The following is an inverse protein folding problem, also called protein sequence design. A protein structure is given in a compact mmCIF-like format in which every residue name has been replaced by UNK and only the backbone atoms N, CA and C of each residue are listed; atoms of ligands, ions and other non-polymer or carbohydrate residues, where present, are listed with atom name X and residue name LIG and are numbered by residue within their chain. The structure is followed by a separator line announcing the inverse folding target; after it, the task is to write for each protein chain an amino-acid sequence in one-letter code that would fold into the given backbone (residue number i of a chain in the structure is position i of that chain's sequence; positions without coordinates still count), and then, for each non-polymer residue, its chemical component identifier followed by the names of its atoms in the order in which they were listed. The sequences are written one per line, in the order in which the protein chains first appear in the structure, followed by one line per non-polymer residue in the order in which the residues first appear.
data_IF_863884419805
#
_entry.id   IF_863884419805
#
_cell.length_a   1.000
_cell.length_b   1.000
_cell.length_c   1.000
_cell.angle_alpha   90.00
_cell.angle_beta   90.00
_cell.angle_gamma   90.00
#
_symmetry.space_group_name_H-M   'P 1'
#
loop_
_entity.id
_entity.type
_entity.pdbx_description
1 polymer ?
#
# COMPACT_ATOMS: atom_id res chain seq x y z
N UNK A 1 21.61 -0.50 3.62
CA UNK A 1 21.24 0.52 5.00
C UNK A 1 20.14 1.89 4.36
N UNK A 2 19.15 2.06 5.47
CA UNK A 2 18.55 2.91 5.23
C UNK A 2 19.07 4.33 5.83
N UNK A 3 20.26 5.10 5.74
CA UNK A 3 20.87 5.53 6.03
C UNK A 3 20.66 7.28 5.71
N UNK A 4 19.35 7.43 5.26
CA UNK A 4 18.33 9.41 4.99
C UNK A 4 17.49 8.69 4.50
N UNK A 5 16.84 8.58 5.54
CA UNK A 5 14.98 8.94 4.87
C UNK A 5 15.15 10.41 4.91
N UNK A 6 14.32 10.80 3.71
CA UNK A 6 13.92 12.18 3.60
C UNK A 6 12.71 12.60 4.35
N UNK A 7 13.45 14.15 5.23
CA UNK A 7 12.40 14.60 6.00
C UNK A 7 11.62 15.07 6.00
N UNK A 8 10.14 15.44 6.01
CA UNK A 8 9.39 16.03 5.75
C UNK A 8 8.04 16.96 6.43
N UNK A 9 7.50 18.07 6.46
CA UNK A 9 6.23 18.26 7.41
C UNK A 9 4.98 17.34 6.56
N UNK A 10 4.07 17.57 7.54
CA UNK A 10 2.49 16.76 7.68
C UNK A 10 2.19 17.35 6.34
N UNK A 11 2.11 18.52 6.25
CA UNK A 11 1.41 19.37 5.25
C UNK A 11 2.24 19.88 3.65
N UNK A 12 3.30 18.67 3.28
CA UNK A 12 3.73 18.05 2.34
C UNK A 12 3.59 17.11 2.00
N UNK A 13 2.77 16.17 2.52
CA UNK A 13 2.02 14.79 2.03
C UNK A 13 1.84 14.22 0.74
N UNK A 14 1.08 15.31 0.42
CA UNK A 14 -0.14 14.82 -0.51
C UNK A 14 1.11 14.87 -1.71
N UNK A 15 2.05 16.14 -2.04
CA UNK A 15 2.94 16.75 -2.83
C UNK A 15 3.97 15.65 -3.10
N UNK A 16 4.10 15.00 -1.67
CA UNK A 16 5.19 14.04 -1.53
C UNK A 16 4.91 12.47 -2.07
N UNK A 17 3.42 12.09 -1.84
CA UNK A 17 2.80 11.14 -2.67
C UNK A 17 2.28 11.36 -4.52
N UNK A 18 2.37 12.72 -4.72
CA UNK A 18 2.33 12.59 -6.04
C UNK A 18 3.79 12.79 -6.79
N UNK A 19 4.69 12.88 -6.20
CA UNK A 19 5.86 13.00 -6.72
C UNK A 19 6.73 12.12 -6.85
N UNK A 20 6.91 11.10 -5.63
CA UNK A 20 7.43 9.65 -5.87
C UNK A 20 6.79 9.24 -6.86
N UNK A 21 5.30 9.16 -6.62
CA UNK A 21 4.38 8.12 -7.57
C UNK A 21 5.17 8.43 -9.01
N UNK A 22 4.96 9.95 -9.07
CA UNK A 22 5.53 10.42 -10.69
C UNK A 22 7.30 9.91 -10.73
N UNK A 23 8.00 9.48 -9.89
CA UNK A 23 9.29 9.07 -10.04
C UNK A 23 9.75 7.54 -10.10
N UNK A 24 7.92 7.11 -10.29
CA UNK A 24 8.27 5.50 -10.41
C UNK A 24 8.45 4.51 -8.93
N UNK A 25 7.99 5.59 -7.80
CA UNK A 25 8.34 4.88 -6.44
C UNK A 25 7.22 5.20 -5.80
N UNK A 26 7.57 4.08 -5.03
CA UNK A 26 5.95 3.60 -4.05
C UNK A 26 6.65 5.21 -2.17
N UNK A 27 6.03 6.01 -2.02
CA UNK A 27 6.72 6.12 -0.67
C UNK A 27 6.17 5.18 0.45
N UNK A 28 7.34 5.28 0.97
CA UNK A 28 7.17 4.90 2.62
C UNK A 28 7.13 5.92 3.57
N UNK A 29 6.68 5.59 4.57
CA UNK A 29 6.58 6.97 5.61
C UNK A 29 6.53 6.29 6.55
N UNK A 30 7.88 6.76 7.50
CA UNK A 30 7.99 6.45 8.62
C UNK A 30 6.78 8.28 9.46
N UNK A 31 5.64 7.93 10.11
CA UNK A 31 5.41 9.15 11.22
C UNK A 31 5.16 8.34 12.53
N UNK A 32 6.19 9.46 12.97
CA UNK A 32 6.70 10.04 14.45
C UNK A 32 5.88 10.69 15.16
N UNK A 33 4.36 10.96 14.20
CA UNK A 33 3.88 12.19 15.11
C UNK A 33 2.34 11.42 15.25
N UNK A 34 2.26 10.36 15.09
CA UNK A 34 1.28 9.75 14.25
C UNK A 34 -0.42 10.65 13.64
N UNK A 35 -0.01 11.53 13.12
CA UNK A 35 -1.03 12.58 12.72
C UNK A 35 -1.39 12.18 10.58
N UNK A 36 -0.40 11.61 10.65
CA UNK A 36 -0.19 11.19 9.30
C UNK A 36 -1.57 9.83 8.83
N UNK A 37 -1.80 9.24 9.85
CA UNK A 37 -2.91 8.29 9.00
C UNK A 37 -4.36 8.78 9.20
N UNK A 38 -4.27 9.81 10.22
CA UNK A 38 -5.87 10.82 10.25
C UNK A 38 -5.59 11.57 9.24
N UNK A 39 -4.85 12.30 8.48
CA UNK A 39 -4.73 12.71 6.61
C UNK A 39 -5.24 11.67 5.85
N UNK A 40 -4.85 10.41 5.78
CA UNK A 40 -4.87 9.51 4.69
C UNK A 40 -6.24 8.54 4.85
N UNK A 41 -6.58 8.81 6.19
CA UNK A 41 -8.15 8.17 6.34
C UNK A 41 -9.34 8.74 5.55
N UNK A 42 -9.15 9.85 5.69
CA UNK A 42 -9.51 11.28 5.00
C UNK A 42 -9.81 10.79 3.51
N UNK A 43 -9.30 10.87 2.96
CA UNK A 43 -8.98 10.85 1.11
C UNK A 43 -8.48 9.56 0.59
N UNK A 44 -8.44 8.27 1.20
CA UNK A 44 -7.12 7.17 1.12
C UNK A 44 -8.64 5.97 1.25
N UNK A 45 -7.97 4.58 0.86
CA UNK A 45 -8.37 3.58 1.33
C UNK A 45 -7.08 3.11 2.24
N UNK A 46 -7.71 2.81 3.48
CA UNK A 46 -7.02 1.93 4.27
C UNK A 46 -6.95 0.41 4.17
N UNK A 47 -5.52 -0.19 3.90
CA UNK A 47 -5.39 -1.33 4.40
C UNK A 47 -4.56 -1.31 5.75
N UNK A 48 -5.26 -1.84 6.92
CA UNK A 48 -4.78 -2.18 8.22
C UNK A 48 -4.44 -2.93 7.91
N UNK A 49 -3.27 -3.82 7.57
CA UNK A 49 -2.27 -4.78 7.62
C UNK A 49 -2.08 -5.12 8.77
N UNK A 50 -1.57 -4.42 10.11
CA UNK A 50 -1.26 -4.68 11.25
C UNK A 50 -2.08 -5.33 12.02
N UNK A 51 -3.62 -5.31 11.74
CA UNK A 51 -4.90 -5.58 12.90
C UNK A 51 -5.07 -7.00 12.05
N UNK A 52 -5.14 -7.69 10.49
CA UNK A 52 -5.38 -8.20 10.03
C UNK A 52 -4.12 -9.15 10.04
N UNK A 53 -2.63 -9.24 10.52
CA UNK A 53 -1.75 -10.10 10.58
C UNK A 53 -2.27 -10.35 12.10
N UNK A 54 -2.61 -9.70 13.32
CA UNK A 54 -3.05 -10.15 14.43
C UNK A 54 -3.88 -11.26 14.56
N UNK A 55 -4.84 -10.68 13.55
CA UNK A 55 -6.38 -12.02 13.55
C UNK A 55 -5.72 -12.72 13.06
N UNK A 56 -4.96 -13.44 11.97
CA UNK A 56 -4.53 -14.59 12.17
C UNK A 56 -3.34 -14.96 13.38
N UNK A 57 -3.01 -14.28 13.85
CA UNK A 57 -2.26 -15.10 14.93
C UNK A 57 -3.22 -15.10 15.86
N UNK A 58 -4.32 -14.45 16.01
CA UNK A 58 -5.68 -14.60 17.18
C UNK A 58 -6.17 -15.70 16.83
N UNK A 59 -5.79 -16.18 15.70
CA UNK A 59 -7.03 -17.29 15.11
C UNK A 59 -8.48 -17.19 14.40
N UNK A 60 -8.72 -15.23 14.89
CA UNK A 60 -10.00 -14.70 14.32
C UNK A 60 -9.99 -14.70 12.86
N UNK A 61 -8.88 -14.75 11.70
CA UNK A 61 -9.02 -14.95 10.39
C UNK A 61 -8.03 -16.10 9.70
N UNK A 62 -8.03 -16.20 9.04
CA UNK A 62 -7.02 -17.05 8.42
C UNK A 62 -6.48 -16.56 7.43
N UNK A 63 -5.31 -16.61 6.66
CA UNK A 63 -4.77 -16.45 5.12
C UNK A 63 -5.60 -15.52 4.17
N UNK A 64 -6.73 -16.55 3.93
CA UNK A 64 -7.38 -16.80 2.68
C UNK A 64 -8.39 -15.55 2.79
N UNK A 65 -8.75 -15.40 3.95
CA UNK A 65 -9.82 -14.27 3.91
C UNK A 65 -8.69 -12.80 4.54
N UNK A 66 -7.69 -12.88 4.93
CA UNK A 66 -6.51 -11.87 4.64
C UNK A 66 -5.95 -11.31 3.67
N UNK A 67 -6.39 -12.44 2.30
CA UNK A 67 -5.57 -12.03 1.22
C UNK A 67 -7.13 -11.40 0.65
N UNK A 68 -8.33 -12.00 0.26
CA UNK A 68 -9.99 -11.24 0.23
C UNK A 68 -9.86 -9.89 0.57
N UNK A 69 -9.57 -9.77 1.81
CA UNK A 69 -10.04 -8.36 2.20
C UNK A 69 -8.75 -7.42 1.95
N UNK A 70 -7.15 -7.83 1.75
CA UNK A 70 -6.05 -7.04 0.70
C UNK A 70 -6.96 -6.50 -0.65
N UNK A 71 -7.12 -7.96 -1.42
CA UNK A 71 -7.99 -7.81 -2.71
C UNK A 71 -8.90 -6.62 -3.41
N UNK A 72 -10.06 -6.52 -1.95
CA UNK A 72 -10.97 -5.91 -2.10
C UNK A 72 -10.54 -4.66 -1.87
N UNK A 73 -9.75 -4.35 -0.89
CA UNK A 73 -9.28 -2.67 -0.46
C UNK A 73 -8.78 -2.08 -1.47
N UNK A 74 -8.06 -2.97 -2.29
CA UNK A 74 -6.79 -2.58 -3.72
C UNK A 74 -7.50 -2.39 -4.99
N UNK A 75 -8.90 -3.14 -4.88
CA UNK A 75 -9.53 -3.23 -5.99
C UNK A 75 -10.54 -2.30 -6.21
N UNK A 76 -10.71 -1.73 -4.81
CA UNK A 76 -11.97 -0.74 -4.25
C UNK A 76 -10.88 0.42 -4.99
N UNK A 77 -9.91 0.81 -4.10
CA UNK A 77 -9.02 1.66 -4.51
C UNK A 77 -8.83 2.00 -5.97
N UNK A 78 -8.50 1.06 -6.56
CA UNK A 78 -8.16 1.48 -8.00
C UNK A 78 -9.38 1.91 -8.87
N UNK A 79 -10.61 1.11 -8.22
CA UNK A 79 -12.17 1.35 -8.79
C UNK A 79 -12.05 3.34 -8.91
N UNK A 80 -11.92 3.84 -7.51
CA UNK A 80 -12.25 5.02 -7.16
C UNK A 80 -11.04 5.72 -7.83
N UNK A 81 -9.84 5.23 -8.12
CA UNK A 81 -8.39 6.37 -8.15
C UNK A 81 -8.36 7.11 -6.93
N UNK A 82 -8.73 6.70 -5.56
CA UNK A 82 -8.11 6.92 -4.32
C UNK A 82 -6.18 5.94 -4.36
N UNK A 83 -5.51 6.77 -3.65
CA UNK A 83 -4.75 5.89 -2.75
C UNK A 83 -4.70 4.86 -1.88
N UNK A 84 -4.38 3.89 -2.12
CA UNK A 84 -4.36 2.99 -0.87
C UNK A 84 -3.16 2.99 -0.35
N UNK A 85 -3.87 2.85 1.30
CA UNK A 85 -2.53 2.90 2.00
C UNK A 85 -2.21 1.64 3.00
N UNK A 86 -1.26 1.14 3.12
CA UNK A 86 -0.92 -0.18 3.63
C UNK A 86 -0.65 0.28 4.77
N UNK A 87 -1.36 0.18 5.70
CA UNK A 87 -1.02 1.14 7.22
C UNK A 87 -0.39 -0.62 8.14
N UNK A 88 0.99 -0.49 8.72
CA UNK A 88 1.77 -1.10 9.31
C UNK A 88 1.57 -1.18 11.11
N UNK A 89 1.13 0.06 11.34
CA UNK A 89 1.03 0.84 12.44
C UNK A 89 2.67 0.58 13.17
N UNK A 90 2.87 -0.24 14.42
CA UNK A 90 3.70 -0.17 15.10
C UNK A 90 4.65 -1.96 14.75
N UNK A 91 3.72 -2.17 13.64
CA UNK A 91 4.82 -3.56 13.45
C UNK A 91 5.64 -3.69 11.83
N UNK A 92 6.18 -4.51 11.66
CA UNK A 92 7.17 -4.60 10.39
C UNK A 92 6.49 -5.75 9.39
N UNK A 93 6.30 -5.13 8.06
CA UNK A 93 5.26 -5.26 7.37
C UNK A 93 5.80 -6.66 6.58
N UNK A 94 5.03 -7.95 6.12
CA UNK A 94 5.69 -8.70 5.72
C UNK A 94 5.28 -8.96 4.21
N UNK A 95 6.24 -8.09 3.59
CA UNK A 95 5.55 -7.81 2.17
C UNK A 95 6.05 -9.52 1.14
N UNK A 96 6.76 -10.13 2.03
CA UNK A 96 7.30 -11.28 0.74
C UNK A 96 6.60 -12.36 1.34
N UNK A 97 5.46 -12.26 2.22
CA UNK A 97 4.93 -12.89 3.10
C UNK A 97 3.69 -13.98 1.36
N UNK A 98 3.17 -14.58 2.15
CA UNK A 98 1.80 -15.43 1.63
C UNK A 98 0.71 -14.53 1.12
N UNK A 99 0.95 -13.29 1.98
CA UNK A 99 -0.50 -12.15 1.79
C UNK A 99 -0.48 -11.87 0.39
N UNK A 100 1.03 -10.96 -0.34
CA UNK A 100 1.21 -10.85 -1.86
C UNK A 100 0.92 -12.08 -2.71
N UNK A 101 -0.11 -12.21 -3.39
CA UNK A 101 -0.40 -13.44 -4.40
C UNK A 101 -0.79 -12.51 -5.51
N UNK A 102 -0.50 -12.75 -6.72
CA UNK A 102 -0.75 -12.50 -7.87
C UNK A 102 -2.33 -12.05 -7.90
N UNK A 103 -3.21 -13.03 -7.79
CA UNK A 103 -4.43 -13.35 -7.50
C UNK A 103 -5.25 -12.19 -6.93
N UNK A 104 -4.38 -11.86 -5.92
CA UNK A 104 -5.33 -10.93 -4.44
C UNK A 104 -4.31 -9.68 -5.01
N UNK A 105 -3.35 -9.61 -4.20
CA UNK A 105 -2.20 -8.23 -4.43
C UNK A 105 -1.25 -8.79 -4.82
N UNK A 106 -0.84 -8.19 -6.23
CA UNK A 106 0.56 -8.92 -6.80
C UNK A 106 1.54 -7.81 -5.95
N UNK A 107 2.92 -8.46 -6.09
CA UNK A 107 4.06 -8.53 -5.51
C UNK A 107 4.43 -6.58 -6.17
N UNK A 108 4.13 -6.23 -7.75
CA UNK A 108 4.14 -5.34 -8.05
C UNK A 108 3.59 -4.02 -8.25
N UNK A 109 2.61 -4.30 -6.97
CA UNK A 109 2.06 -3.06 -6.09
C UNK A 109 3.06 -1.68 -5.45
N UNK A 110 4.48 -2.61 -5.55
CA UNK A 110 5.60 -1.67 -5.39
C UNK A 110 6.28 -1.00 -6.61
N UNK A 111 5.78 -1.37 -7.58
CA UNK A 111 6.41 -1.33 -8.58
C UNK A 111 5.05 -0.06 -9.30
N UNK A 112 5.27 1.05 -9.52
CA UNK A 112 4.35 1.97 -9.87
C UNK A 112 3.88 2.14 -11.36
N UNK A 113 4.88 1.29 -12.17
CA UNK A 113 5.22 0.99 -13.88
C UNK A 113 4.73 -0.09 -14.32
N UNK A 114 4.75 -1.08 -13.16
CA UNK A 114 3.86 -2.76 -13.19
C UNK A 114 2.99 -2.39 -13.24
N UNK A 115 2.09 -2.07 -11.62
CA UNK A 115 0.74 -2.46 -11.21
C UNK A 115 -0.24 -1.14 -12.28
N UNK A 116 0.58 -0.40 -12.95
CA UNK A 116 -0.29 0.31 -13.94
C UNK A 116 -0.47 -0.21 -15.42
N UNK A 117 -0.09 -1.52 -15.59
CA UNK A 117 0.01 -2.52 -16.58
C UNK A 117 -1.13 -2.91 -16.47
N UNK A 118 -2.33 -3.07 -17.58
CA UNK A 118 -3.89 -3.85 -17.63
C UNK A 118 -3.70 -5.13 -16.76
N UNK A 119 -2.94 -5.98 -17.72
CA UNK A 119 -2.51 -7.82 -17.40
C UNK A 119 -2.59 -7.77 -15.91
N UNK A 120 -1.50 -6.64 -15.29
CA UNK A 120 -1.44 -6.86 -13.79
C UNK A 120 -2.52 -6.58 -12.75
N UNK A 121 -3.02 -5.70 -13.23
CA UNK A 121 -4.51 -5.54 -12.36
C UNK A 121 -4.95 -6.34 -12.23
N UNK A 122 -5.73 -6.85 -13.51
CA UNK A 122 -7.02 -7.45 -14.00
C UNK A 122 -6.57 -8.76 -13.50
N UNK A 123 -5.71 -9.34 -13.06
CA UNK A 123 -5.64 -11.06 -12.30
C UNK A 123 -6.29 -10.30 -10.95
N UNK A 124 -6.33 -9.66 -10.42
CA UNK A 124 -6.58 -9.04 -9.13
C UNK A 124 -8.46 -9.25 -9.20
N UNK A 125 -8.91 -8.88 -10.69
CA UNK A 125 -10.72 -8.71 -10.65
C UNK A 125 -10.93 -9.76 -10.75
N UNK A 126 -12.00 -9.93 -10.58
CA UNK A 126 -12.84 -11.39 -10.48
C UNK A 126 -13.88 -11.00 -11.56
N UNK A 127 -14.66 -12.10 -12.09
CA UNK A 127 -14.99 -11.95 -13.60
C UNK A 127 -16.74 -11.30 -13.29
N UNK A 128 -17.20 -11.62 -12.37
CA UNK A 128 -18.31 -10.74 -11.69
C UNK A 128 -18.12 -9.33 -11.10
N UNK A 129 -17.02 -8.69 -11.00
CA UNK A 129 -16.23 -7.62 -10.30
C UNK A 129 -16.17 -6.74 -11.63
N UNK A 130 -15.88 -7.19 -12.88
CA UNK A 130 -15.28 -6.95 -13.98
C UNK A 130 -16.13 -5.81 -14.56
N UNK A 131 -16.85 -4.58 -13.53
CA UNK A 131 -17.72 -3.50 -14.27
C UNK A 131 -17.47 -2.51 -14.15
N UNK A 132 -17.81 -1.50 -15.00
CA UNK A 132 -17.08 -0.29 -15.12
C UNK A 132 -17.93 0.99 -13.91
N UNK A 133 -17.59 2.06 -13.83
CA UNK A 133 -18.70 3.31 -12.92
C UNK A 133 -20.15 3.13 -13.29
N UNK A 134 -20.19 2.62 -14.37
CA UNK A 134 -21.89 3.21 -14.87
C UNK A 134 -22.26 1.51 -14.91
N UNK A 135 -21.82 0.66 -14.23
CA UNK A 135 -22.51 -1.03 -14.47
C UNK A 135 -21.87 -1.52 -15.75
N UNK A 136 -21.33 -1.26 -16.52
CA UNK A 136 -20.96 -1.69 -17.75
C UNK A 136 -20.00 -3.19 -17.46
N UNK A 137 -20.36 -4.20 -18.03
CA UNK A 137 -20.05 -5.74 -18.12
C UNK A 137 -18.44 -5.53 -18.80
N UNK A 138 -17.28 -6.18 -18.22
CA UNK A 138 -16.12 -6.52 -19.08
C UNK A 138 -15.33 -5.02 -19.14
N UNK A 139 -15.60 -3.79 -18.75
CA UNK A 139 -14.95 -2.71 -18.80
C UNK A 139 -13.91 -2.36 -17.20
N UNK A 140 -13.46 -2.89 -16.37
CA UNK A 140 -13.17 -2.39 -15.57
C UNK A 140 -12.04 -1.40 -16.25
N UNK A 141 -11.15 -0.43 -15.30
CA UNK A 141 -10.27 -0.15 -15.97
C UNK A 141 -10.18 0.55 -14.45
N UNK A 142 -8.60 0.91 -14.22
CA UNK A 142 -7.84 1.71 -13.03
C UNK A 142 -7.87 2.80 -13.39
N UNK A 143 -8.27 3.96 -12.31
CA UNK A 143 -8.10 5.12 -12.85
C UNK A 143 -7.34 5.57 -12.55
N UNK A 144 -6.75 6.67 -13.31
CA UNK A 144 -5.57 7.59 -13.14
C UNK A 144 -4.96 8.02 -12.12
N UNK A 145 -5.80 8.17 -10.93
CA UNK A 145 -5.36 8.63 -9.79
C UNK A 145 -5.33 7.76 -9.21
N UNK A 146 -5.36 6.33 -8.82
CA UNK A 146 -4.57 5.49 -7.66
C UNK A 146 -2.78 5.61 -7.70
N UNK A 147 -2.88 6.07 -6.56
CA UNK A 147 -1.85 5.58 -6.36
C UNK A 147 -1.36 4.69 -4.72
N UNK A 148 -0.23 3.93 -4.39
CA UNK A 148 -0.32 3.14 -3.29
C UNK A 148 0.99 3.76 -2.52
N UNK A 149 0.60 3.55 -0.95
CA UNK A 149 1.31 4.46 0.03
C UNK A 149 1.65 3.25 0.94
N UNK A 150 3.19 3.32 1.66
CA UNK A 150 3.09 2.35 2.84
C UNK A 150 3.35 3.01 4.15
N UNK A 151 2.62 2.89 5.11
CA UNK A 151 2.64 3.83 6.71
C UNK A 151 3.10 3.01 7.57
N UNK A 152 3.93 3.45 8.32
CA UNK A 152 4.50 2.76 9.88
C UNK A 152 4.35 4.01 10.71
N UNK A 153 4.21 3.47 12.18
CA UNK A 153 4.61 4.97 12.88
C UNK A 153 5.54 3.65 13.67
N UNK A 154 6.57 3.24 13.58
CA UNK A 154 8.03 2.68 13.93
C UNK A 154 8.98 3.69 13.78
N UNK A 155 10.01 3.40 14.59
CA UNK A 155 10.89 4.70 15.09
C UNK A 155 11.73 4.00 13.65
N UNK A 156 12.22 4.98 12.38
CA UNK A 156 12.97 4.95 11.52
C UNK A 156 14.44 4.36 11.85
N UNK A 157 14.69 4.35 12.92
CA UNK A 157 16.16 3.80 13.42
C UNK A 157 15.80 2.68 14.16
N UNK A 158 15.20 1.86 13.95
CA UNK A 158 14.99 0.31 14.77
C UNK A 158 15.28 -0.38 14.24
N UNK A 159 16.19 -1.37 14.69
CA UNK A 159 17.14 -2.37 13.90
C UNK A 159 16.48 -3.22 13.02
N UNK A 160 15.23 -3.42 13.70
CA UNK A 160 14.50 -4.45 12.59
C UNK A 160 13.97 -3.99 11.21
N UNK A 161 14.22 -2.58 11.17
CA UNK A 161 13.69 -2.44 10.13
C UNK A 161 14.76 -2.21 8.43
N UNK A 162 15.81 -3.31 8.80
CA UNK A 162 17.03 -4.04 8.37
C UNK A 162 16.33 -5.11 7.44
N UNK A 163 15.39 -5.23 7.69
CA UNK A 163 14.77 -6.94 7.24
C UNK A 163 13.45 -6.24 5.79
N UNK A 164 13.67 -5.07 5.99
CA UNK A 164 12.52 -4.36 5.04
C UNK A 164 13.33 -4.81 3.56
N UNK A 165 14.54 -4.79 3.25
CA UNK A 165 15.69 -4.92 2.25
C UNK A 165 15.42 -6.41 1.91
N UNK A 166 14.70 -7.75 2.75
CA UNK A 166 14.63 -8.83 2.16
C UNK A 166 12.98 -9.02 1.86
N UNK A 167 12.53 -7.74 1.90
CA UNK A 167 10.74 -7.60 2.09
C UNK A 167 10.36 -7.50 1.15
N UNK A 168 10.80 -5.85 0.76
CA UNK A 168 10.16 -5.08 -0.82
C UNK A 168 11.39 -4.82 -1.65
N UNK A 169 10.86 -4.11 -2.70
CA UNK A 169 12.09 -3.35 -3.63
C UNK A 169 12.68 -2.27 -3.69
N UNK A 170 13.64 -2.36 -2.75
CA UNK A 170 14.10 -0.94 -2.13
C UNK A 170 14.32 -0.01 -3.30
N UNK A 171 14.60 -0.54 -4.04
CA UNK A 171 15.01 0.35 -5.82
C UNK A 171 13.64 0.92 -6.17
N UNK A 172 12.07 0.74 -5.81
CA UNK A 172 11.10 1.27 -6.17
C UNK A 172 10.23 1.77 -4.96
N UNK A 173 11.18 1.68 -3.72
CA UNK A 173 10.41 2.10 -2.56
C UNK A 173 11.39 3.83 -2.20
N UNK A 174 10.55 4.87 -2.15
CA UNK A 174 11.15 5.71 -1.32
C UNK A 174 11.20 5.81 -0.09
N UNK A 175 12.04 5.72 1.35
CA UNK A 175 11.53 6.01 2.56
C UNK A 175 11.94 7.30 3.32
N UNK A 176 10.47 7.83 3.98
CA UNK A 176 10.43 9.76 4.36
C UNK A 176 10.29 9.30 5.49
N UNK A 177 10.56 10.01 6.44
CA UNK A 177 10.12 10.46 7.86
C UNK A 177 9.68 11.21 7.75
N UNK A 178 8.18 11.45 8.38
CA UNK A 178 7.19 12.66 9.00
C UNK A 178 7.80 13.51 10.16
N UNK A 179 8.34 14.53 10.75
CA UNK A 179 8.42 15.29 11.71
C UNK A 179 7.50 16.50 11.37
N UNK A 180 7.45 17.32 12.76
CA UNK A 180 6.65 18.24 13.15
C UNK A 180 7.64 19.71 12.37
#
# INVERSE_FOLDING_TARGET
KMESSKKIKLTQLADIIETTWADGKVPFFFDTTGNASIFLNYNSVMCEVAKLQIGIQLGSMTVDEVKEEMRLKFKGAMATGQTLVFFLDKIAGKFNSEYFDPDYVPKEIFDPEKITDFDTYMRCVREDENVDMFGGKGNFMMQSGFKVVVLSCRDPTDEDNHQFADRMPLDKVEFITIEN
#
